data_IF_445696860605
#
_entry.id   IF_445696860605
#
_cell.length_a   1.000
_cell.length_b   1.000
_cell.length_c   1.000
_cell.angle_alpha   90.00
_cell.angle_beta   90.00
_cell.angle_gamma   90.00
#
_symmetry.space_group_name_H-M   'P 1'
#
loop_
_entity.id
_entity.type
_entity.pdbx_description
1 polymer ?
#
# COMPACT_ATOMS: atom_id res chain seq x y z
N UNK A 1 -22.63 27.01 8.33
CA UNK A 1 -21.83 26.69 9.94
C UNK A 1 -21.45 25.82 9.36
N UNK A 2 -20.04 24.71 9.35
CA UNK A 2 -19.05 23.32 9.19
C UNK A 2 -18.74 23.72 10.36
N UNK A 3 -19.46 23.92 11.71
CA UNK A 3 -19.47 23.30 13.15
C UNK A 3 -17.93 22.86 13.40
N UNK A 4 -16.80 23.67 13.16
CA UNK A 4 -15.20 23.14 13.34
C UNK A 4 -14.97 21.99 13.09
N UNK A 5 -15.22 21.19 11.89
CA UNK A 5 -14.95 20.22 10.95
C UNK A 5 -13.81 20.47 10.10
N UNK A 6 -12.50 19.28 10.36
CA UNK A 6 -11.34 19.78 9.91
C UNK A 6 -12.09 19.15 7.91
N UNK A 7 -11.63 19.76 7.39
CA UNK A 7 -12.07 19.22 5.58
C UNK A 7 -10.42 19.00 4.61
N UNK A 8 -10.29 18.49 4.07
CA UNK A 8 -9.04 18.20 3.04
C UNK A 8 -9.04 19.56 2.08
N UNK A 9 -7.67 20.06 2.05
CA UNK A 9 -7.69 21.17 0.76
C UNK A 9 -8.05 21.22 -0.28
N UNK A 10 -7.62 20.17 -0.33
CA UNK A 10 -7.97 19.09 -1.68
C UNK A 10 -9.19 19.08 -2.46
N UNK A 11 -10.26 19.54 -2.06
CA UNK A 11 -11.61 18.99 -2.23
C UNK A 11 -12.41 20.19 -2.79
N UNK A 12 -12.52 20.20 -3.70
CA UNK A 12 -13.20 21.67 -4.51
C UNK A 12 -14.43 22.22 -4.01
N UNK A 13 -15.48 21.08 -3.01
CA UNK A 13 -16.97 21.42 -3.25
C UNK A 13 -17.28 20.88 -1.54
N UNK A 14 -18.40 20.87 -1.10
CA UNK A 14 -19.06 20.15 -0.12
C UNK A 14 -19.52 18.90 -0.08
N UNK A 15 -19.24 18.14 -1.57
CA UNK A 15 -19.00 16.18 -1.65
C UNK A 15 -17.74 15.97 -0.55
N UNK A 16 -17.57 14.76 -0.06
CA UNK A 16 -16.45 14.23 0.41
C UNK A 16 -15.18 13.45 -1.06
N UNK A 17 -14.06 13.91 -0.68
CA UNK A 17 -13.11 13.29 -1.64
C UNK A 17 -13.18 11.69 -1.60
N UNK A 18 -14.11 10.99 -2.24
CA UNK A 18 -13.63 9.62 -2.34
C UNK A 18 -12.05 8.57 -2.59
N UNK A 19 -11.80 9.30 -3.54
CA UNK A 19 -10.72 8.70 -4.34
C UNK A 19 -9.57 9.86 -4.86
N UNK A 20 -8.63 10.20 -4.88
CA UNK A 20 -7.83 11.13 -5.48
C UNK A 20 -7.49 10.35 -7.23
N UNK A 21 -7.77 9.29 -7.41
CA UNK A 21 -6.72 9.17 -8.61
C UNK A 21 -8.24 8.06 -8.93
N UNK A 22 -8.81 8.25 -10.63
CA UNK A 22 -10.19 7.34 -10.81
C UNK A 22 -9.70 5.95 -11.15
N UNK A 23 -8.29 5.51 -11.29
CA UNK A 23 -7.60 4.28 -11.76
C UNK A 23 -7.22 3.60 -10.49
N UNK A 24 -7.50 4.48 -9.20
CA UNK A 24 -6.65 3.92 -7.59
C UNK A 24 -7.73 3.93 -6.66
N UNK A 25 -8.41 2.96 -6.68
CA UNK A 25 -9.90 3.15 -5.77
C UNK A 25 -9.60 2.00 -4.50
N UNK A 26 -8.78 1.38 -4.69
CA UNK A 26 -8.44 0.17 -3.98
C UNK A 26 -6.92 0.67 -3.21
N UNK A 27 -6.49 0.10 -1.90
CA UNK A 27 -4.99 -0.09 -1.66
C UNK A 27 -4.18 -0.77 -2.53
N UNK A 28 -4.77 -1.95 -3.29
CA UNK A 28 -3.94 -2.59 -3.96
C UNK A 28 -3.48 -1.88 -5.04
N UNK A 29 -4.85 -0.98 -6.25
CA UNK A 29 -4.37 -0.16 -7.08
C UNK A 29 -3.64 1.13 -6.61
N UNK A 30 -3.45 1.42 -6.16
CA UNK A 30 -2.77 2.43 -5.13
C UNK A 30 -1.29 1.74 -5.56
N UNK A 31 -1.20 0.82 -4.87
CA UNK A 31 0.54 0.40 -5.41
C UNK A 31 0.66 0.07 -6.45
N UNK A 32 -0.15 -0.39 -7.38
CA UNK A 32 0.09 -0.81 -9.14
C UNK A 32 0.28 0.44 -9.78
N UNK A 33 -0.83 1.79 -9.19
CA UNK A 33 -0.06 2.73 -10.07
C UNK A 33 1.11 3.15 -9.72
N UNK A 34 1.49 3.43 -8.39
CA UNK A 34 2.91 3.79 -7.76
C UNK A 34 3.82 3.05 -8.53
N UNK A 35 3.79 1.57 -8.66
CA UNK A 35 4.62 0.51 -9.84
C UNK A 35 5.01 1.42 -11.09
N UNK A 36 4.06 1.32 -11.44
CA UNK A 36 3.94 1.50 -13.52
C UNK A 36 4.24 3.40 -13.24
N UNK A 37 3.95 4.48 -12.36
CA UNK A 37 4.67 5.72 -12.88
C UNK A 37 6.05 5.89 -12.00
N UNK A 38 6.37 4.97 -11.18
CA UNK A 38 7.77 5.13 -10.50
C UNK A 38 8.87 5.20 -10.97
N UNK A 39 9.12 4.52 -12.52
CA UNK A 39 10.02 4.32 -13.69
C UNK A 39 10.75 2.91 -12.49
N UNK A 40 10.05 2.21 -11.84
CA UNK A 40 11.07 1.40 -10.71
C UNK A 40 11.85 1.60 -9.75
N UNK A 41 11.36 2.77 -9.31
CA UNK A 41 12.51 3.51 -8.11
C UNK A 41 11.88 3.04 -6.77
N UNK A 42 13.02 3.46 -5.71
CA UNK A 42 13.21 3.09 -4.42
C UNK A 42 11.51 3.08 -4.13
N UNK A 43 10.89 2.16 -2.94
CA UNK A 43 9.85 1.92 -2.62
C UNK A 43 10.03 1.58 -1.38
N UNK A 44 10.58 0.74 -0.59
CA UNK A 44 10.46 0.22 1.31
C UNK A 44 12.19 1.10 1.77
N UNK A 45 12.09 1.63 2.42
CA UNK A 45 14.11 1.94 2.94
C UNK A 45 13.80 1.14 4.31
N UNK A 46 14.96 0.24 4.39
CA UNK A 46 15.28 -0.27 5.82
C UNK A 46 16.75 0.02 5.85
N UNK A 47 17.16 0.19 7.51
CA UNK A 47 18.14 0.51 7.92
C UNK A 47 18.97 -0.88 8.72
N UNK A 48 19.91 -1.46 8.35
CA UNK A 48 20.94 -2.34 9.38
C UNK A 48 21.32 -1.59 10.66
N UNK A 49 21.44 -1.93 11.74
CA UNK A 49 21.68 -0.68 12.63
C UNK A 49 23.90 -0.15 12.42
N UNK A 50 24.17 0.89 12.00
CA UNK A 50 24.93 1.80 12.23
C UNK A 50 25.12 1.90 10.15
N UNK A 51 24.29 1.30 9.85
CA UNK A 51 24.48 1.57 8.29
C UNK A 51 23.86 2.21 7.70
N UNK A 52 24.30 3.14 6.41
CA UNK A 52 23.27 3.68 5.33
C UNK A 52 22.21 2.63 5.23
N UNK A 53 20.84 3.56 4.84
CA UNK A 53 19.71 3.25 4.69
C UNK A 53 19.87 2.51 2.75
N UNK A 54 18.92 0.98 2.88
CA UNK A 54 19.07 0.32 1.62
C UNK A 54 16.91 0.53 1.32
N UNK A 55 17.43 0.50 -0.02
CA UNK A 55 16.21 0.63 -0.59
C UNK A 55 15.75 -0.67 -1.28
N UNK A 56 14.47 -1.22 -1.67
CA UNK A 56 13.79 -2.31 -1.95
C UNK A 56 12.72 -1.30 -3.29
N UNK A 57 13.44 -1.40 -4.41
CA UNK A 57 12.56 -1.01 -5.65
C UNK A 57 10.92 -1.56 -5.75
N UNK A 58 10.06 -0.51 -6.55
CA UNK A 58 8.51 -1.21 -6.33
C UNK A 58 8.20 -2.43 -6.90
N UNK A 59 9.10 -3.04 -7.68
CA UNK A 59 9.26 -4.02 -8.23
C UNK A 59 9.10 -5.49 -7.73
N UNK A 60 10.36 -5.08 -6.67
CA UNK A 60 10.70 -5.82 -5.32
C UNK A 60 9.56 -6.29 -4.21
N UNK A 61 9.12 -4.84 -4.26
CA UNK A 61 8.16 -4.93 -3.34
C UNK A 61 7.09 -5.90 -4.05
N UNK A 62 6.30 -5.56 -5.08
CA UNK A 62 5.78 -6.34 -5.80
C UNK A 62 5.80 -7.78 -5.81
N UNK A 63 6.98 -8.02 -6.33
CA UNK A 63 7.14 -9.47 -6.48
C UNK A 63 7.27 -10.17 -4.91
N UNK A 64 7.64 -9.37 -4.06
CA UNK A 64 7.84 -10.19 -2.70
C UNK A 64 6.06 -10.41 -2.45
N UNK A 65 5.01 -9.33 -2.22
CA UNK A 65 3.99 -9.52 -2.13
C UNK A 65 3.34 -9.79 -2.95
N UNK A 66 3.56 -10.55 -4.23
CA UNK A 66 2.53 -11.55 -5.16
C UNK A 66 3.10 -13.08 -4.62
N UNK A 67 4.29 -13.18 -4.44
CA UNK A 67 4.82 -14.80 -3.51
C UNK A 67 3.88 -15.17 -2.13
N UNK A 68 3.86 -13.91 -1.47
CA UNK A 68 3.53 -13.98 -0.17
C UNK A 68 1.76 -14.32 -0.32
N UNK A 69 1.18 -13.77 -1.23
CA UNK A 69 -0.43 -13.62 -2.02
C UNK A 69 -0.50 -15.42 -2.55
N UNK A 70 0.07 -15.91 -3.14
CA UNK A 70 0.14 -16.69 -3.89
C UNK A 70 0.31 -18.27 -2.80
N UNK A 71 1.24 -17.81 -1.68
CA UNK A 71 1.81 -18.69 -0.67
C UNK A 71 0.67 -18.84 0.20
N UNK A 72 -0.51 -18.20 0.36
CA UNK A 72 -1.57 -17.76 1.03
C UNK A 72 -3.03 -18.88 0.60
N UNK A 73 -2.91 -18.50 -1.08
CA UNK A 73 -3.66 -19.23 -1.90
C UNK A 73 -3.38 -20.98 -1.75
N UNK A 74 -2.14 -21.02 -1.77
CA UNK A 74 -1.58 -22.01 -1.56
C UNK A 74 -2.18 -23.07 -0.21
N UNK A 75 -1.95 -22.39 1.20
CA UNK A 75 -2.66 -22.96 2.46
C UNK A 75 -4.26 -22.60 2.06
N UNK A 76 -4.97 -22.49 1.14
CA UNK A 76 -6.24 -22.97 1.38
C UNK A 76 -6.69 -21.30 2.09
N UNK A 77 -6.05 -20.38 1.77
CA UNK A 77 -6.74 -18.68 2.20
C UNK A 77 -7.61 -18.40 0.69
N UNK A 78 -9.16 -18.24 1.43
CA UNK A 78 -9.89 -17.48 0.37
C UNK A 78 -9.77 -16.16 0.12
N UNK A 79 -10.07 -15.56 -1.05
CA UNK A 79 -10.11 -14.64 -1.36
C UNK A 79 -11.60 -13.77 -0.82
N UNK A 80 -11.53 -13.67 0.44
CA UNK A 80 -13.16 -13.65 0.42
C UNK A 80 -12.80 -12.44 1.84
N UNK A 81 -13.99 -11.23 2.14
CA UNK A 81 -14.20 -10.93 3.47
C UNK A 81 -14.58 -11.27 4.70
N UNK A 82 -14.61 -12.66 4.66
CA UNK A 82 -15.06 -13.42 5.86
C UNK A 82 -14.43 -14.24 6.66
N UNK A 83 -13.14 -14.11 5.65
CA UNK A 83 -11.77 -14.48 6.12
C UNK A 83 -10.62 -13.48 6.59
N UNK A 84 -10.06 -13.76 7.79
CA UNK A 84 -9.29 -12.79 8.39
C UNK A 84 -7.61 -13.39 8.19
N UNK A 85 -6.97 -12.56 8.02
CA UNK A 85 -5.38 -13.13 8.51
C UNK A 85 -4.65 -12.37 9.24
N UNK A 86 -4.01 -12.90 10.69
CA UNK A 86 -3.61 -11.71 11.43
C UNK A 86 -2.01 -12.06 11.25
N UNK A 87 -1.41 -10.45 11.20
CA UNK A 87 0.31 -10.35 10.78
C UNK A 87 0.52 -9.79 12.00
N UNK A 88 1.67 -10.33 12.84
CA UNK A 88 2.80 -9.70 13.68
C UNK A 88 3.87 -9.39 12.92
N UNK A 89 3.89 -8.44 12.86
CA UNK A 89 5.57 -7.74 12.35
C UNK A 89 5.62 -6.71 13.17
N UNK A 90 7.37 -6.18 13.11
CA UNK A 90 7.52 -4.96 13.48
C UNK A 90 7.91 -3.89 12.16
N UNK A 91 7.87 -3.02 12.25
CA UNK A 91 7.88 -2.22 11.13
C UNK A 91 9.40 -1.83 10.17
N UNK A 92 9.29 -3.02 9.42
CA UNK A 92 10.47 -3.70 8.53
C UNK A 92 9.48 -3.63 6.96
N UNK A 93 10.84 -4.35 6.02
CA UNK A 93 10.14 -4.41 4.91
C UNK A 93 10.04 -5.84 4.57
N UNK A 94 10.09 -7.08 5.64
CA UNK A 94 9.69 -8.68 5.24
C UNK A 94 8.07 -8.52 5.66
#
# INVERSE_FOLDING_TARGET
DSGGARRSVIGDGPQLLTHYYDDARTMYEVFRRGLSISGNGPCLGFRNPKKPYQWLSYQEVADRAEFLGSGLLQHNCKPCTDQFIGIFAQNRPE
#
